data_IF_058277947248
#
_entry.id   IF_058277947248
#
_cell.length_a   1.000
_cell.length_b   1.000
_cell.length_c   1.000
_cell.angle_alpha   90.00
_cell.angle_beta   90.00
_cell.angle_gamma   90.00
#
_symmetry.space_group_name_H-M   'P 1'
#
loop_
_entity.id
_entity.type
_entity.pdbx_description
1 polymer ?
#
# COMPACT_ATOMS: atom_id res chain seq x y z
N UNK A 1 37.01 -26.95 -61.57
CA UNK A 1 37.02 -25.72 -61.60
C UNK A 1 36.46 -25.93 -59.89
N UNK A 2 37.14 -25.13 -58.95
CA UNK A 2 35.97 -25.25 -57.81
C UNK A 2 35.59 -23.93 -57.45
N UNK A 3 34.28 -23.98 -57.47
CA UNK A 3 33.60 -23.27 -57.35
C UNK A 3 33.71 -22.31 -55.90
N UNK A 4 33.93 -21.27 -55.36
CA UNK A 4 34.07 -20.81 -54.35
C UNK A 4 33.00 -19.72 -54.03
N UNK A 5 32.06 -20.07 -53.18
CA UNK A 5 30.80 -19.10 -52.66
C UNK A 5 31.02 -17.55 -52.16
N UNK A 6 30.86 -16.61 -52.64
CA UNK A 6 31.32 -15.98 -52.20
C UNK A 6 30.25 -15.04 -51.19
N UNK A 7 29.19 -15.22 -51.64
CA UNK A 7 28.32 -15.14 -49.91
C UNK A 7 26.78 -16.36 -50.08
N UNK A 8 26.35 -16.77 -49.71
CA UNK A 8 25.73 -18.00 -49.44
C UNK A 8 24.57 -17.19 -49.74
N UNK A 9 23.53 -17.63 -50.66
CA UNK A 9 22.46 -17.47 -51.23
C UNK A 9 20.96 -17.90 -49.82
N UNK A 10 19.91 -17.19 -49.96
CA UNK A 10 19.24 -17.64 -49.10
C UNK A 10 18.21 -18.98 -49.99
N UNK A 11 18.40 -20.21 -49.51
CA UNK A 11 17.76 -21.26 -49.94
C UNK A 11 16.53 -20.61 -49.66
N UNK A 12 15.76 -20.32 -48.75
CA UNK A 12 14.34 -20.24 -48.55
C UNK A 12 13.73 -19.81 -49.62
N UNK A 13 14.57 -18.61 -50.50
CA UNK A 13 13.58 -18.18 -51.57
C UNK A 13 13.07 -18.56 -52.59
N UNK A 14 14.01 -20.18 -52.76
CA UNK A 14 13.49 -20.98 -53.56
C UNK A 14 12.23 -21.79 -53.29
N UNK A 15 11.87 -22.11 -52.51
CA UNK A 15 10.80 -22.85 -51.46
C UNK A 15 9.89 -22.11 -51.11
N UNK A 16 9.83 -20.76 -51.61
CA UNK A 16 8.36 -19.49 -50.99
C UNK A 16 7.43 -20.07 -51.78
N UNK A 17 6.03 -19.64 -50.71
CA UNK A 17 4.94 -19.62 -51.38
C UNK A 17 4.94 -18.27 -52.66
N UNK A 18 4.29 -19.19 -53.92
CA UNK A 18 4.22 -18.59 -55.09
C UNK A 18 3.03 -18.30 -55.16
N UNK A 19 2.41 -16.90 -56.32
CA UNK A 19 1.24 -17.18 -57.26
C UNK A 19 1.13 -17.57 -57.91
N UNK A 20 0.46 -18.43 -58.82
CA UNK A 20 0.45 -18.92 -60.16
C UNK A 20 -0.53 -18.33 -60.88
N UNK A 21 -0.52 -18.36 -61.89
CA UNK A 21 -1.98 -17.82 -62.76
C UNK A 21 -1.83 -18.73 -63.96
N UNK A 22 -3.38 -19.54 -64.58
CA UNK A 22 -3.07 -20.57 -65.14
C UNK A 22 -3.84 -19.77 -66.34
N UNK A 23 -3.05 -19.50 -67.32
CA UNK A 23 -3.60 -18.73 -68.69
C UNK A 23 -4.92 -20.38 -69.60
N UNK A 24 -5.08 -20.86 -69.12
CA UNK A 24 -6.02 -22.13 -69.75
C UNK A 24 -7.32 -21.87 -69.16
N UNK A 25 -7.07 -21.27 -67.89
CA UNK A 25 -8.88 -21.59 -67.29
C UNK A 25 -9.12 -20.08 -66.29
N UNK A 26 -8.46 -18.95 -66.61
CA UNK A 26 -7.83 -17.54 -65.44
C UNK A 26 -7.52 -18.24 -63.98
N UNK A 27 -7.76 -19.03 -63.31
CA UNK A 27 -7.82 -19.56 -61.98
C UNK A 27 -5.99 -19.12 -61.28
N UNK A 28 -6.55 -18.48 -60.31
CA UNK A 28 -5.08 -18.01 -59.56
C UNK A 28 -5.49 -18.24 -58.21
N UNK A 29 -4.12 -19.40 -58.22
CA UNK A 29 -3.82 -20.13 -57.09
C UNK A 29 -2.62 -19.97 -56.31
N UNK A 30 -2.22 -20.24 -54.92
CA UNK A 30 -0.79 -20.06 -54.29
C UNK A 30 -0.74 -20.98 -54.05
N UNK A 31 0.91 -21.75 -54.33
CA UNK A 31 1.60 -23.08 -53.91
C UNK A 31 2.72 -22.42 -53.08
N UNK A 32 2.78 -23.75 -52.52
CA UNK A 32 4.27 -23.82 -51.10
C UNK A 32 4.81 -24.02 -52.15
N UNK A 33 6.66 -24.46 -51.38
CA UNK A 33 7.69 -24.72 -51.81
C UNK A 33 7.45 -26.42 -52.83
N UNK A 34 7.15 -27.08 -51.94
CA UNK A 34 7.03 -28.41 -52.21
C UNK A 34 6.03 -29.11 -53.40
N UNK A 35 4.65 -27.82 -53.80
CA UNK A 35 3.96 -27.70 -54.81
C UNK A 35 4.00 -27.34 -56.08
N UNK A 36 5.62 -26.39 -56.00
CA UNK A 36 5.49 -26.55 -57.65
C UNK A 36 7.25 -26.53 -57.80
N UNK A 37 7.50 -26.43 -58.62
CA UNK A 37 8.90 -26.62 -59.47
C UNK A 37 9.53 -25.16 -59.93
N UNK A 38 10.86 -25.23 -59.38
CA UNK A 38 11.79 -24.30 -60.03
C UNK A 38 12.09 -24.10 -61.30
N UNK A 39 11.91 -23.30 -62.11
CA UNK A 39 12.86 -23.37 -63.65
C UNK A 39 14.10 -22.93 -63.04
N UNK A 40 14.67 -24.23 -63.76
CA UNK A 40 16.52 -23.97 -63.53
C UNK A 40 17.10 -23.56 -64.71
N UNK A 41 16.42 -23.91 -65.64
CA UNK A 41 17.08 -23.64 -66.98
C UNK A 41 16.77 -22.16 -66.85
N UNK A 42 18.34 -21.55 -67.53
CA UNK A 42 18.41 -20.03 -67.45
C UNK A 42 18.03 -19.24 -68.87
N UNK A 43 17.93 -19.95 -70.01
CA UNK A 43 17.67 -19.54 -71.04
C UNK A 43 16.35 -19.15 -70.66
N UNK A 44 15.15 -20.26 -70.90
CA UNK A 44 13.76 -20.37 -70.17
C UNK A 44 13.60 -18.91 -69.60
N UNK A 45 14.26 -18.88 -68.35
CA UNK A 45 14.68 -17.95 -67.41
C UNK A 45 14.39 -16.44 -67.94
N UNK A 46 15.45 -15.91 -68.97
CA UNK A 46 15.53 -14.61 -69.09
C UNK A 46 15.09 -14.63 -70.40
N UNK A 47 14.45 -15.53 -71.33
CA UNK A 47 14.26 -15.29 -72.56
C UNK A 47 12.19 -15.04 -71.90
N UNK A 48 11.58 -15.57 -71.11
CA UNK A 48 9.98 -15.84 -70.76
C UNK A 48 9.84 -15.06 -69.38
N UNK A 49 10.66 -15.28 -68.90
CA UNK A 49 10.26 -14.48 -67.13
C UNK A 49 10.39 -15.45 -66.54
N UNK A 50 9.64 -17.06 -67.16
CA UNK A 50 9.17 -17.68 -65.92
C UNK A 50 10.60 -18.04 -64.49
N UNK A 51 10.03 -18.30 -63.64
CA UNK A 51 10.50 -18.72 -62.70
C UNK A 51 9.94 -20.10 -62.09
N UNK A 52 8.91 -20.61 -61.88
CA UNK A 52 8.53 -21.66 -61.56
C UNK A 52 6.99 -21.99 -61.88
N UNK A 53 6.65 -23.42 -62.24
CA UNK A 53 5.75 -23.88 -62.85
C UNK A 53 5.05 -24.98 -61.98
N UNK A 54 3.85 -25.37 -61.85
CA UNK A 54 2.71 -25.87 -61.16
C UNK A 54 1.27 -26.23 -61.74
N UNK A 55 1.03 -27.54 -61.63
CA UNK A 55 -0.22 -27.82 -61.62
C UNK A 55 -1.22 -27.12 -61.28
N UNK A 56 -1.86 -26.26 -62.51
CA UNK A 56 -3.30 -25.78 -62.01
C UNK A 56 -4.25 -26.75 -61.05
N UNK A 57 -5.22 -26.53 -60.46
CA UNK A 57 -6.03 -27.55 -59.30
C UNK A 57 -6.97 -27.21 -60.00
N UNK A 58 -7.33 -26.30 -60.94
CA UNK A 58 -8.92 -26.56 -61.69
C UNK A 58 -8.86 -27.13 -63.00
N UNK A 59 -8.06 -26.86 -63.70
CA UNK A 59 -8.32 -27.15 -65.09
C UNK A 59 -6.62 -28.76 -65.37
N UNK A 60 -6.08 -28.88 -64.52
CA UNK A 60 -4.83 -29.87 -64.20
C UNK A 60 -3.74 -29.30 -65.20
N UNK A 61 -3.63 -28.45 -66.29
CA UNK A 61 -2.77 -27.62 -67.01
C UNK A 61 -1.12 -27.12 -66.54
N UNK A 62 -0.69 -27.08 -66.55
CA UNK A 62 0.76 -26.33 -66.49
C UNK A 62 0.23 -24.61 -66.22
N UNK A 63 0.40 -24.27 -64.96
CA UNK A 63 0.52 -22.40 -64.95
C UNK A 63 2.14 -22.70 -64.43
N UNK A 64 2.11 -21.01 -64.88
CA UNK A 64 3.62 -20.50 -64.56
C UNK A 64 3.56 -19.24 -63.68
N UNK A 65 4.78 -18.95 -63.47
CA UNK A 65 5.22 -18.22 -61.80
C UNK A 65 6.50 -17.08 -62.72
N UNK A 66 6.02 -15.55 -63.09
CA UNK A 66 6.93 -15.33 -64.12
C UNK A 66 7.81 -13.86 -62.67
N UNK A 67 9.26 -13.47 -63.19
CA UNK A 67 10.45 -12.73 -62.77
C UNK A 67 9.47 -12.23 -62.03
N UNK A 68 10.27 -11.61 -61.10
CA UNK A 68 9.94 -10.65 -60.33
C UNK A 68 8.75 -10.54 -59.11
N UNK A 69 8.39 -9.52 -58.53
CA UNK A 69 7.53 -9.66 -57.26
C UNK A 69 5.95 -10.20 -57.76
N UNK A 70 5.82 -10.25 -59.21
CA UNK A 70 4.89 -10.26 -59.47
C UNK A 70 3.92 -12.01 -59.19
N UNK A 71 5.31 -12.87 -59.43
CA UNK A 71 4.98 -14.23 -58.64
C UNK A 71 5.01 -14.66 -57.00
N UNK A 72 5.72 -13.74 -56.35
CA UNK A 72 5.96 -14.33 -55.39
C UNK A 72 5.11 -13.34 -54.15
N UNK A 73 4.12 -13.95 -53.73
CA UNK A 73 3.51 -13.22 -52.22
C UNK A 73 3.94 -12.56 -51.16
N UNK A 74 4.22 -11.63 -51.28
CA UNK A 74 5.26 -11.11 -49.96
C UNK A 74 5.05 -11.70 -48.28
N UNK A 75 5.84 -11.61 -47.73
CA UNK A 75 5.79 -12.33 -46.50
C UNK A 75 6.29 -11.40 -45.93
N UNK A 76 5.84 -11.24 -44.55
CA UNK A 76 5.90 -10.37 -43.57
C UNK A 76 7.28 -10.78 -42.52
N UNK A 77 8.12 -9.61 -43.23
CA UNK A 77 9.62 -9.48 -42.50
C UNK A 77 10.08 -9.31 -41.07
N UNK A 78 9.12 -8.36 -40.66
CA UNK A 78 8.91 -7.70 -39.43
C UNK A 78 7.65 -7.07 -39.22
N UNK A 79 7.25 -7.26 -37.87
CA UNK A 79 6.68 -6.02 -37.46
C UNK A 79 7.48 -5.13 -36.80
N UNK A 80 5.86 -3.74 -36.23
CA UNK A 80 6.65 -2.27 -35.84
C UNK A 80 5.36 -2.15 -35.12
N UNK A 81 5.64 -1.13 -34.39
CA UNK A 81 4.65 -0.61 -33.87
C UNK A 81 4.64 0.71 -34.22
N UNK A 82 3.71 1.18 -34.90
CA UNK A 82 2.49 2.32 -35.57
C UNK A 82 2.54 3.75 -34.84
N UNK A 83 1.58 2.76 -33.87
CA UNK A 83 1.30 4.14 -32.72
C UNK A 83 1.32 3.18 -31.25
N UNK A 84 2.33 3.78 -30.45
CA UNK A 84 2.51 3.70 -28.91
C UNK A 84 1.26 3.60 -28.30
N UNK A 85 1.09 2.65 -27.37
CA UNK A 85 -0.27 2.67 -26.29
C UNK A 85 0.48 3.60 -24.70
N UNK A 86 -0.69 3.43 -24.04
CA UNK A 86 -0.18 3.56 -22.47
C UNK A 86 1.76 2.82 -22.12
N UNK A 87 2.53 3.68 -22.11
CA UNK A 87 3.77 2.56 -21.31
C UNK A 87 4.24 3.39 -19.88
N UNK A 88 3.36 4.14 -19.41
CA UNK A 88 3.56 4.21 -17.21
C UNK A 88 2.53 3.45 -16.60
N UNK A 89 2.98 3.06 -15.60
CA UNK A 89 2.17 1.62 -14.98
C UNK A 89 2.66 1.73 -14.05
N UNK A 90 1.96 1.51 -12.73
CA UNK A 90 2.22 1.22 -11.38
C UNK A 90 2.23 -0.80 -11.18
N UNK A 91 2.76 -1.44 -10.45
CA UNK A 91 2.90 -2.49 -9.77
C UNK A 91 1.82 -2.99 -9.25
N UNK A 92 0.95 -4.10 -9.95
CA UNK A 92 -0.35 -4.51 -10.05
C UNK A 92 -1.23 -4.80 -11.19
N UNK A 93 -0.96 -3.31 -11.87
CA UNK A 93 -1.25 -3.21 -13.29
C UNK A 93 -1.32 -4.36 -14.43
N UNK A 94 -1.90 -4.32 -15.35
CA UNK A 94 -1.87 -4.75 -16.76
C UNK A 94 -1.85 -4.25 -17.66
N UNK A 95 -1.02 -4.53 -18.34
CA UNK A 95 -1.24 -4.10 -19.76
C UNK A 95 -2.46 -3.54 -20.16
N UNK A 96 -2.36 -2.72 -21.14
CA UNK A 96 -3.42 -1.83 -21.93
C UNK A 96 -3.02 -1.70 -23.14
N UNK A 97 -3.72 -2.26 -24.47
CA UNK A 97 -3.16 -2.02 -25.68
C UNK A 97 -4.38 -0.89 -26.71
N UNK A 98 -5.11 -0.74 -25.18
CA UNK A 98 -6.12 0.61 -26.33
C UNK A 98 -5.11 1.88 -26.67
N UNK A 99 -5.43 1.96 -28.63
CA UNK A 99 -5.02 3.07 -28.91
C UNK A 99 -3.20 2.86 -29.70
N UNK A 100 -3.26 0.90 -29.19
CA UNK A 100 -1.77 0.44 -29.92
C UNK A 100 -2.08 0.31 -31.64
N UNK A 101 -1.44 0.38 -32.18
CA UNK A 101 -1.62 0.29 -34.05
C UNK A 101 -0.40 -0.80 -34.39
N UNK A 102 0.13 -1.73 -34.56
CA UNK A 102 1.16 -2.61 -35.08
C UNK A 102 0.81 -2.89 -36.81
N UNK A 103 1.92 -2.67 -37.30
CA UNK A 103 2.57 -2.33 -38.62
C UNK A 103 3.53 -3.75 -39.16
N UNK A 104 2.74 -4.23 -40.13
CA UNK A 104 3.16 -5.50 -40.46
C UNK A 104 3.87 -4.44 -41.90
N UNK A 105 5.54 -5.04 -42.00
CA UNK A 105 6.96 -4.67 -42.89
C UNK A 105 6.97 -5.46 -43.96
N UNK A 106 6.61 -5.96 -45.01
CA UNK A 106 7.18 -7.14 -45.91
C UNK A 106 8.28 -7.10 -46.58
N UNK A 107 8.82 -8.19 -47.00
CA UNK A 107 10.01 -8.14 -47.93
C UNK A 107 10.41 -7.30 -49.04
N UNK A 108 8.86 -6.97 -49.55
CA UNK A 108 9.11 -6.18 -50.65
C UNK A 108 8.99 -5.06 -50.42
N UNK A 109 9.12 -4.27 -49.26
CA UNK A 109 8.90 -3.28 -48.34
C UNK A 109 7.28 -2.41 -48.41
N UNK A 110 6.48 -3.00 -48.74
CA UNK A 110 5.21 -2.02 -48.12
C UNK A 110 5.26 -2.21 -47.22
N UNK A 111 4.13 -1.66 -46.34
CA UNK A 111 3.75 -1.89 -44.96
C UNK A 111 2.12 -1.65 -45.03
N UNK A 112 1.55 -2.85 -44.29
CA UNK A 112 0.34 -2.92 -44.01
C UNK A 112 -0.10 -2.85 -42.32
N UNK A 113 -1.30 -1.94 -41.85
CA UNK A 113 -1.47 -2.01 -40.69
C UNK A 113 -2.60 -3.44 -40.24
N UNK A 114 -2.16 -4.15 -39.11
CA UNK A 114 -2.59 -5.33 -38.32
C UNK A 114 -3.50 -5.43 -37.81
N UNK A 115 -4.67 -5.78 -38.19
CA UNK A 115 -6.13 -5.99 -37.23
C UNK A 115 -5.35 -6.84 -35.86
N UNK A 116 -6.22 -5.65 -34.59
CA UNK A 116 -5.98 -5.25 -33.44
C UNK A 116 -6.14 -7.60 -33.03
N UNK A 117 -6.74 -7.95 -33.42
CA UNK A 117 -7.08 -9.40 -33.09
C UNK A 117 -5.69 -10.60 -33.28
N UNK A 118 -4.93 -10.09 -34.23
CA UNK A 118 -4.34 -11.20 -35.18
C UNK A 118 -2.69 -10.82 -34.56
N UNK A 119 -2.52 -10.24 -33.34
CA UNK A 119 -1.50 -10.42 -32.34
C UNK A 119 -2.17 -10.57 -30.81
N UNK A 120 -0.91 -11.13 -30.59
CA UNK A 120 -1.36 -10.96 -29.00
C UNK A 120 0.06 -9.98 -27.84
N UNK A 121 0.03 -9.47 -26.81
CA UNK A 121 0.82 -9.43 -26.08
C UNK A 121 1.10 -10.34 -24.61
N UNK A 122 2.33 -10.67 -24.35
CA UNK A 122 3.07 -10.54 -23.24
C UNK A 122 3.84 -9.62 -22.16
N UNK A 123 4.15 -9.76 -20.99
CA UNK A 123 3.09 -10.91 -20.45
C UNK A 123 1.73 -10.08 -20.53
N UNK A 124 0.66 -11.26 -19.82
CA UNK A 124 -1.07 -11.12 -19.95
C UNK A 124 -1.01 -10.94 -18.23
N UNK A 125 0.25 -11.01 -17.70
CA UNK A 125 -0.07 -10.98 -16.02
C UNK A 125 0.13 -9.33 -15.88
N UNK A 126 -0.22 -9.48 -14.06
CA UNK A 126 -0.14 -8.36 -13.38
C UNK A 126 1.60 -7.60 -13.65
N UNK A 127 2.28 -6.55 -14.12
CA UNK A 127 3.03 -5.75 -14.47
C UNK A 127 3.94 -5.74 -12.98
N UNK A 128 4.76 -5.72 -12.68
CA UNK A 128 5.61 -5.79 -11.65
C UNK A 128 7.10 -4.58 -11.98
N UNK A 129 7.65 -3.96 -10.51
CA UNK A 129 8.81 -3.26 -10.69
C UNK A 129 10.27 -3.54 -11.68
N UNK A 130 9.93 -5.26 -12.10
CA UNK A 130 11.13 -5.38 -13.06
C UNK A 130 10.36 -5.54 -14.63
N UNK A 131 9.25 -4.99 -14.81
CA UNK A 131 8.96 -5.17 -15.94
C UNK A 131 9.44 -3.76 -16.96
N UNK A 132 9.84 -4.03 -17.69
CA UNK A 132 10.65 -3.32 -18.60
C UNK A 132 10.17 -3.78 -20.23
N UNK A 133 9.97 -4.52 -20.86
CA UNK A 133 8.85 -4.51 -22.14
C UNK A 133 7.31 -5.55 -21.86
N UNK A 134 7.06 -4.48 -23.18
CA UNK A 134 6.24 -5.97 -23.48
C UNK A 134 6.32 -6.53 -24.90
N UNK A 135 6.01 -7.57 -25.61
CA UNK A 135 6.35 -8.35 -26.29
C UNK A 135 5.13 -8.44 -26.94
N UNK A 136 5.01 -8.06 -28.17
CA UNK A 136 4.01 -7.89 -29.10
C UNK A 136 4.17 -8.78 -29.98
N UNK A 137 3.61 -10.31 -30.08
CA UNK A 137 3.98 -11.32 -31.34
C UNK A 137 2.32 -11.41 -32.27
N UNK A 138 2.69 -10.76 -33.63
CA UNK A 138 1.81 -11.50 -34.58
C UNK A 138 1.74 -13.05 -35.15
N UNK A 139 0.41 -13.12 -34.66
CA UNK A 139 -0.25 -14.65 -34.42
C UNK A 139 0.23 -15.83 -35.46
N UNK A 140 -0.11 -15.00 -37.11
CA UNK A 140 0.04 -15.84 -38.53
C UNK A 140 1.42 -16.30 -38.74
N UNK A 141 2.34 -14.82 -38.27
CA UNK A 141 3.97 -15.33 -38.91
C UNK A 141 5.04 -14.75 -37.52
N UNK A 142 4.76 -15.46 -36.06
CA UNK A 142 5.33 -15.35 -34.99
C UNK A 142 6.14 -14.34 -35.03
N UNK A 143 6.18 -13.16 -35.92
CA UNK A 143 7.06 -12.11 -36.28
C UNK A 143 6.90 -11.35 -34.60
N UNK A 144 7.89 -10.64 -33.78
CA UNK A 144 7.58 -9.77 -32.65
C UNK A 144 8.43 -8.33 -32.71
N UNK A 145 7.49 -7.89 -31.57
CA UNK A 145 8.48 -6.34 -31.32
C UNK A 145 8.20 -6.21 -29.94
N UNK A 146 9.15 -5.70 -29.11
CA UNK A 146 9.08 -4.99 -28.02
C UNK A 146 8.60 -3.69 -27.71
N UNK A 147 7.78 -2.97 -27.01
CA UNK A 147 7.47 -2.26 -26.19
C UNK A 147 7.90 -1.83 -25.11
N UNK A 148 9.17 -0.65 -25.01
CA UNK A 148 9.13 -0.59 -23.62
C UNK A 148 8.48 0.23 -22.50
N UNK A 149 7.95 -0.13 -21.48
CA UNK A 149 7.20 0.14 -20.75
C UNK A 149 8.10 0.87 -19.28
N UNK A 150 7.37 1.44 -18.43
CA UNK A 150 7.94 1.81 -17.02
C UNK A 150 7.19 1.61 -15.71
N UNK A 151 7.54 0.77 -15.12
CA UNK A 151 6.95 0.40 -13.75
C UNK A 151 7.42 1.32 -12.61
N UNK A 152 6.61 1.79 -12.46
CA UNK A 152 6.93 2.67 -10.99
C UNK A 152 6.08 2.85 -10.06
N UNK A 153 6.23 3.20 -8.35
CA UNK A 153 5.48 3.68 -7.57
C UNK A 153 5.10 4.83 -7.51
N UNK A 154 3.73 5.27 -7.40
CA UNK A 154 3.59 6.76 -7.05
C UNK A 154 3.93 7.46 -5.44
N UNK A 155 4.54 8.32 -5.42
CA UNK A 155 5.10 8.92 -4.35
C UNK A 155 3.83 9.51 -3.64
N UNK A 156 4.10 8.82 -2.06
CA UNK A 156 2.54 9.99 -1.22
C UNK A 156 3.68 10.46 -0.13
N UNK A 157 2.86 11.34 0.40
CA UNK A 157 3.45 11.93 1.35
C UNK A 157 2.95 11.20 2.94
N UNK A 158 4.02 11.25 3.63
CA UNK A 158 4.40 10.53 5.03
C UNK A 158 3.09 11.57 5.81
N UNK A 159 2.20 10.55 6.40
CA UNK A 159 1.53 11.03 7.67
C UNK A 159 1.97 11.93 8.64
N UNK A 160 1.36 12.41 8.90
CA UNK A 160 1.93 13.61 10.73
C UNK A 160 1.50 13.22 11.67
N UNK A 161 1.55 13.07 12.75
CA UNK A 161 0.50 13.27 14.28
C UNK A 161 0.15 14.86 14.31
N UNK A 162 -0.91 15.20 14.22
CA UNK A 162 -1.48 16.28 14.50
C UNK A 162 -1.21 16.55 16.26
N UNK A 163 -1.27 15.63 17.28
CA UNK A 163 -1.22 15.76 18.34
C UNK A 163 -0.14 14.41 18.77
N UNK A 164 0.64 14.66 19.74
CA UNK A 164 1.36 13.42 19.66
C UNK A 164 1.47 12.64 21.12
N UNK A 165 0.55 13.65 22.00
CA UNK A 165 0.72 13.69 23.71
C UNK A 165 -0.96 14.03 23.99
N UNK A 166 -1.68 13.32 24.93
CA UNK A 166 -2.74 13.54 25.45
C UNK A 166 -2.58 13.11 26.88
N UNK A 167 -3.69 14.36 27.79
CA UNK A 167 -3.56 13.78 28.76
C UNK A 167 -4.93 12.85 29.63
N UNK A 168 -4.51 11.74 30.46
CA UNK A 168 -5.66 10.86 31.10
C UNK A 168 -7.20 11.42 30.92
N UNK A 169 -7.81 10.87 30.35
CA UNK A 169 -9.47 11.71 29.92
C UNK A 169 -10.74 10.21 31.23
N UNK A 170 -10.02 9.13 31.21
CA UNK A 170 -10.56 8.43 31.74
C UNK A 170 -11.69 7.94 30.15
N UNK A 171 -11.56 8.10 28.96
CA UNK A 171 -12.25 8.36 27.68
C UNK A 171 -11.46 7.81 26.71
N UNK A 172 -11.84 6.65 25.67
CA UNK A 172 -10.60 6.56 24.73
C UNK A 172 -10.30 7.69 24.42
N UNK A 173 -8.82 8.27 23.56
CA UNK A 173 -8.38 8.61 23.18
C UNK A 173 -7.83 8.30 21.73
N UNK A 174 -8.78 8.80 20.50
CA UNK A 174 -7.95 8.52 19.19
C UNK A 174 -7.15 9.06 18.73
N UNK A 175 -5.86 8.96 18.13
CA UNK A 175 -4.63 9.56 17.21
C UNK A 175 -5.29 10.72 16.25
N UNK A 176 -5.03 11.69 16.46
CA UNK A 176 -5.39 12.88 15.14
C UNK A 176 -4.24 12.32 14.21
N UNK A 177 -4.85 12.31 12.53
CA UNK A 177 -3.42 12.49 11.86
C UNK A 177 -3.78 12.99 10.21
N UNK A 178 -2.76 13.81 10.39
CA UNK A 178 -2.47 14.90 9.31
C UNK A 178 -2.33 13.95 8.09
N UNK A 179 -2.65 14.08 6.67
CA UNK A 179 -2.00 13.25 4.89
C UNK A 179 -2.45 11.54 5.17
N UNK A 180 -3.21 11.34 6.15
CA UNK A 180 -4.04 10.31 5.92
C UNK A 180 -4.65 9.85 4.79
N UNK A 181 -4.55 9.35 3.93
CA UNK A 181 -5.53 8.63 3.24
C UNK A 181 -5.45 7.13 2.89
N UNK A 182 -6.75 6.49 2.84
CA UNK A 182 -7.00 4.84 3.11
C UNK A 182 -7.17 4.62 1.50
N UNK A 183 -7.01 5.22 0.62
CA UNK A 183 -6.48 4.99 -0.87
C UNK A 183 -5.34 4.36 -1.45
N UNK A 184 -4.41 5.19 -0.48
CA UNK A 184 -2.64 4.98 -1.21
C UNK A 184 -2.26 4.38 0.07
N UNK A 185 -2.65 4.16 1.19
CA UNK A 185 -2.19 3.48 2.41
C UNK A 185 -3.16 2.94 3.29
N UNK A 186 -2.21 2.36 3.96
CA UNK A 186 -3.31 1.23 5.22
C UNK A 186 -2.60 1.76 6.29
N UNK A 187 -3.49 2.31 7.37
CA UNK A 187 -3.39 2.66 8.67
C UNK A 187 -3.69 1.34 9.92
N UNK A 188 -2.72 0.65 10.77
CA UNK A 188 -2.67 0.08 11.79
C UNK A 188 -2.08 0.37 12.86
N UNK A 189 -2.09 -0.80 14.21
CA UNK A 189 -1.39 -0.40 15.39
C UNK A 189 -2.11 0.67 16.71
N UNK A 190 -1.71 1.34 17.39
CA UNK A 190 -2.32 1.54 18.26
C UNK A 190 -3.00 2.75 17.67
N UNK A 191 -4.38 2.99 17.17
CA UNK A 191 -5.33 3.86 16.37
C UNK A 191 -5.75 4.65 17.55
N UNK A 192 -6.41 4.22 19.24
CA UNK A 192 -7.05 4.63 19.73
C UNK A 192 -6.79 3.65 20.97
N UNK A 193 -6.66 4.60 22.24
CA UNK A 193 -6.39 3.98 23.49
C UNK A 193 -6.67 4.54 24.92
N UNK A 194 -7.05 4.38 25.91
CA UNK A 194 -7.78 4.85 27.06
C UNK A 194 -6.62 4.60 28.48
N UNK A 195 -6.09 3.92 28.59
CA UNK A 195 -5.20 3.69 30.04
C UNK A 195 -3.73 5.14 29.20
N UNK A 196 -3.22 5.48 30.08
CA UNK A 196 -1.87 5.76 30.57
C UNK A 196 -0.67 4.69 29.95
N UNK A 197 0.50 5.61 29.18
CA UNK A 197 1.27 4.56 28.38
C UNK A 197 1.68 5.14 26.88
N UNK A 198 2.75 4.30 26.77
CA UNK A 198 2.95 4.71 25.21
C UNK A 198 2.72 3.93 24.38
N UNK A 199 2.54 4.58 23.26
CA UNK A 199 1.62 3.83 21.79
C UNK A 199 2.28 4.06 20.35
N UNK A 200 2.09 3.72 19.36
CA UNK A 200 2.34 3.94 17.86
C UNK A 200 1.18 3.39 16.92
N UNK A 201 1.28 4.30 15.83
CA UNK A 201 0.49 3.68 14.73
C UNK A 201 1.20 3.94 13.71
N UNK A 202 0.92 3.15 12.82
CA UNK A 202 1.47 2.43 11.59
C UNK A 202 0.75 3.04 10.52
N UNK A 203 1.45 3.04 9.88
CA UNK A 203 1.17 3.38 8.13
C UNK A 203 2.22 2.58 7.27
N UNK A 204 1.18 2.05 6.01
CA UNK A 204 2.30 1.29 4.74
C UNK A 204 1.76 1.60 3.59
N UNK A 205 2.43 2.11 2.99
CA UNK A 205 2.31 2.03 1.65
C UNK A 205 1.24 1.02 0.85
N UNK A 206 0.10 1.18 0.34
CA UNK A 206 -0.53 0.10 -0.82
C UNK A 206 0.11 -0.49 -2.03
N UNK A 207 -0.02 -1.13 -2.43
CA UNK A 207 0.72 -1.83 -3.79
C UNK A 207 0.71 -0.62 -4.89
N UNK A 208 1.29 0.00 -5.47
CA UNK A 208 1.37 1.01 -6.26
C UNK A 208 2.25 2.29 -5.54
N UNK A 209 2.15 2.78 -4.50
CA UNK A 209 2.57 3.48 -3.96
C UNK A 209 3.52 3.68 -2.65
N UNK A 210 4.88 4.43 -2.56
CA UNK A 210 5.99 4.70 -1.89
C UNK A 210 6.26 6.36 -1.42
N UNK A 211 6.81 6.09 -0.07
CA UNK A 211 7.36 7.49 0.38
C UNK A 211 7.91 7.98 -0.57
N UNK A 212 8.32 9.18 0.03
CA UNK A 212 9.42 10.17 -0.44
C UNK A 212 10.68 9.73 -0.71
N UNK A 213 11.65 8.88 -0.05
CA UNK A 213 12.74 7.93 -0.60
C UNK A 213 12.52 6.78 -1.29
N UNK A 214 11.39 6.54 -1.76
CA UNK A 214 11.31 5.17 -2.89
C UNK A 214 10.91 4.20 -1.97
N UNK A 215 11.35 4.41 -0.53
CA UNK A 215 10.77 2.95 0.20
C UNK A 215 9.14 2.47 0.49
N UNK A 216 8.78 1.58 0.50
CA UNK A 216 7.23 0.92 0.88
C UNK A 216 7.08 0.11 2.07
N UNK A 217 8.07 0.43 2.81
CA UNK A 217 8.57 -0.47 4.61
C UNK A 217 7.50 0.80 5.24
N UNK A 218 6.59 -0.06 6.36
CA UNK A 218 5.53 0.73 7.69
C UNK A 218 6.43 1.99 8.30
N UNK A 219 6.12 2.63 8.07
CA UNK A 219 6.21 3.65 9.23
C UNK A 219 5.62 3.68 10.52
N UNK A 220 6.29 4.09 11.62
CA UNK A 220 5.65 4.27 12.97
C UNK A 220 5.45 5.40 13.79
N UNK A 221 4.19 5.87 14.13
CA UNK A 221 4.70 6.86 14.46
C UNK A 221 4.34 6.98 16.37
N UNK A 222 4.76 7.46 17.32
CA UNK A 222 5.00 7.42 18.55
C UNK A 222 3.87 8.38 19.03
N UNK A 223 2.86 8.23 19.85
CA UNK A 223 2.40 8.70 20.47
C UNK A 223 1.91 8.74 22.29
N UNK A 224 1.67 9.40 22.89
CA UNK A 224 1.47 8.85 24.83
C UNK A 224 0.21 9.45 25.08
N UNK A 225 -0.17 8.68 25.77
CA UNK A 225 -1.92 9.13 27.20
C UNK A 225 -0.64 9.61 28.04
N UNK A 226 -0.35 10.46 28.91
CA UNK A 226 0.41 10.73 30.03
C UNK A 226 -0.75 10.76 31.28
N UNK A 227 -0.36 10.85 32.50
CA UNK A 227 -1.49 11.24 33.91
C UNK A 227 -1.87 12.42 33.64
N UNK A 228 -3.10 12.49 33.76
CA UNK A 228 -3.99 13.79 34.11
C UNK A 228 -3.61 14.07 35.40
N UNK A 229 -3.35 15.85 35.55
CA UNK A 229 -3.65 16.02 37.12
C UNK A 229 -4.75 16.33 37.44
N UNK A 230 -5.19 15.77 38.86
CA UNK A 230 -6.26 15.71 39.36
C UNK A 230 -6.90 17.00 40.27
N UNK A 231 -8.04 16.42 40.34
CA UNK A 231 -8.97 17.92 40.62
C UNK A 231 -8.68 17.52 42.20
N UNK A 232 -8.78 18.88 42.87
CA UNK A 232 -8.83 19.08 44.48
C UNK A 232 -9.51 17.72 45.11
N UNK A 233 -9.54 17.37 45.75
CA UNK A 233 -10.17 16.37 46.78
C UNK A 233 -11.18 17.14 47.45
N UNK A 234 -12.51 16.63 47.38
CA UNK A 234 -13.51 17.36 48.49
C UNK A 234 -14.04 16.77 50.16
N UNK A 235 -14.44 17.11 50.79
CA UNK A 235 -14.09 16.39 52.16
C UNK A 235 -15.74 16.44 52.65
N UNK A 236 -16.20 15.07 52.69
CA UNK A 236 -17.54 15.55 53.79
C UNK A 236 -18.14 14.41 54.97
N UNK A 237 -18.18 14.80 56.11
CA UNK A 237 -18.16 16.48 56.38
C UNK A 237 -16.35 17.31 56.31
N UNK A 238 -16.54 18.81 55.56
CA UNK A 238 -15.72 19.53 55.84
C UNK A 238 -14.75 19.60 57.64
N UNK A 239 -15.74 19.50 58.25
CA UNK A 239 -15.57 19.68 59.79
C UNK A 239 -16.09 18.74 60.88
N UNK A 240 -15.09 18.06 61.71
CA UNK A 240 -15.69 16.88 62.74
C UNK A 240 -15.64 17.61 64.25
N UNK A 241 -16.53 17.39 64.84
CA UNK A 241 -16.14 17.63 66.61
C UNK A 241 -15.89 16.09 67.48
N UNK A 242 -15.28 16.13 68.38
CA UNK A 242 -14.42 15.14 68.99
C UNK A 242 -15.04 15.90 70.77
N UNK A 243 -15.55 14.91 71.49
CA UNK A 243 -16.10 15.12 72.64
C UNK A 243 -15.87 13.92 73.38
N UNK A 244 -16.46 13.97 74.73
CA UNK A 244 -16.80 12.91 75.86
C UNK A 244 -17.16 11.53 75.07
N UNK A 245 -18.50 11.92 74.53
CA UNK A 245 -19.32 10.94 73.91
C UNK A 245 -19.20 10.15 72.59
N UNK A 246 -18.38 11.00 72.04
CA UNK A 246 -18.05 11.09 70.55
C UNK A 246 -16.67 11.25 70.85
N UNK A 247 -15.76 10.10 71.00
CA UNK A 247 -14.23 10.44 70.58
C UNK A 247 -13.80 10.07 69.47
N UNK A 248 -14.51 9.60 68.74
CA UNK A 248 -14.34 9.16 67.14
C UNK A 248 -15.30 9.41 66.13
N UNK A 249 -14.91 10.16 65.26
CA UNK A 249 -15.67 10.77 63.71
C UNK A 249 -15.26 10.43 62.67
N UNK A 250 -16.03 10.30 61.36
CA UNK A 250 -14.98 9.81 59.91
C UNK A 250 -16.11 10.99 59.11
N UNK A 251 -14.70 10.95 57.85
CA UNK A 251 -15.21 12.10 56.97
C UNK A 251 -14.94 11.06 55.63
N UNK A 252 -15.97 11.40 54.46
CA UNK A 252 -15.41 10.81 53.42
C UNK A 252 -14.55 11.50 52.57
N UNK A 253 -13.85 11.09 51.70
CA UNK A 253 -12.98 11.49 50.72
C UNK A 253 -13.35 11.64 49.18
N UNK A 254 -14.07 12.49 48.43
CA UNK A 254 -14.20 12.16 47.15
C UNK A 254 -12.92 12.83 46.49
N UNK A 255 -12.36 12.15 45.48
CA UNK A 255 -11.42 12.71 44.65
C UNK A 255 -11.71 11.63 43.01
N UNK A 256 -11.02 13.02 42.39
CA UNK A 256 -10.65 12.58 40.65
C UNK A 256 -9.70 11.38 40.96
N UNK A 257 -8.19 11.70 40.87
CA UNK A 257 -7.16 10.69 41.45
C UNK A 257 -7.60 9.25 41.78
N UNK A 258 -6.40 8.62 41.32
CA UNK A 258 -6.70 7.33 41.53
C UNK A 258 -5.76 6.72 42.22
N UNK A 259 -4.76 7.17 43.03
CA UNK A 259 -3.53 7.27 43.98
C UNK A 259 -4.37 6.83 45.31
N UNK A 260 -3.92 6.34 46.37
CA UNK A 260 -3.93 6.18 47.63
C UNK A 260 -4.34 7.50 48.29
N UNK A 261 -5.18 7.86 49.15
CA UNK A 261 -5.08 8.89 50.22
C UNK A 261 -4.12 9.20 51.64
N UNK A 262 -3.77 9.78 51.43
CA UNK A 262 -2.59 9.93 53.12
C UNK A 262 -3.23 11.34 53.55
N UNK A 263 -3.34 11.29 55.18
CA UNK A 263 -3.98 11.94 55.93
C UNK A 263 -2.57 12.65 56.81
N UNK A 264 -2.36 13.76 57.48
CA UNK A 264 -1.64 14.44 58.36
C UNK A 264 -2.67 15.25 59.45
N UNK A 265 -2.20 14.99 60.51
CA UNK A 265 -2.85 15.93 61.72
C UNK A 265 -1.48 16.97 61.81
N UNK A 266 -2.39 18.18 62.26
CA UNK A 266 -1.26 19.47 63.10
C UNK A 266 -0.69 19.51 64.14
N UNK A 267 -1.95 18.61 64.92
CA UNK A 267 -1.80 18.14 66.45
C UNK A 267 -2.06 16.89 66.72
N UNK A 268 -1.58 16.22 66.89
CA UNK A 268 -2.02 14.85 67.37
C UNK A 268 -2.47 14.57 68.78
N UNK A 269 -1.66 15.48 69.37
CA UNK A 269 -2.31 15.78 70.97
C UNK A 269 -3.91 15.78 71.29
N UNK A 270 -4.24 16.32 70.18
CA UNK A 270 -5.80 16.73 69.67
C UNK A 270 -6.62 15.87 68.99
N UNK A 271 -6.08 15.40 67.81
CA UNK A 271 -6.96 14.36 67.34
C UNK A 271 -5.66 13.64 66.20
N UNK A 272 -5.81 12.17 65.93
CA UNK A 272 -5.13 11.26 65.44
C UNK A 272 -5.98 11.11 63.91
N UNK A 273 -5.30 10.99 62.75
CA UNK A 273 -5.81 10.43 62.16
C UNK A 273 -5.62 9.24 61.12
N UNK A 274 -6.64 8.54 60.77
CA UNK A 274 -6.31 7.15 59.92
C UNK A 274 -7.17 7.15 58.78
N UNK A 275 -6.60 6.20 58.01
CA UNK A 275 -7.45 6.54 56.71
C UNK A 275 -7.50 4.97 55.93
N UNK A 276 -8.59 4.48 55.84
CA UNK A 276 -9.15 3.64 54.77
C UNK A 276 -9.64 3.64 53.32
N UNK A 277 -9.10 3.46 52.48
CA UNK A 277 -9.87 3.42 51.38
C UNK A 277 -9.71 5.27 50.95
N UNK A 278 -10.75 5.49 51.34
CA UNK A 278 -11.59 7.23 50.90
C UNK A 278 -12.28 7.40 52.35
N UNK A 279 -12.03 6.76 53.47
CA UNK A 279 -12.80 7.28 54.54
C UNK A 279 -11.82 7.62 55.34
N UNK A 280 -11.66 8.25 56.02
CA UNK A 280 -10.87 8.90 56.73
C UNK A 280 -11.52 8.75 58.67
N UNK A 281 -10.92 8.61 59.48
CA UNK A 281 -11.16 8.30 60.87
C UNK A 281 -10.03 9.00 61.82
N UNK A 282 -11.10 9.74 62.12
CA UNK A 282 -10.41 11.19 63.41
C UNK A 282 -10.71 10.21 64.70
N UNK A 283 -9.93 10.59 65.73
CA UNK A 283 -10.28 9.76 67.23
C UNK A 283 -8.66 10.84 68.20
N UNK A 284 -9.70 11.04 69.46
CA UNK A 284 -9.08 11.40 70.22
C UNK A 284 -7.91 10.70 70.80
N UNK A 285 -6.34 11.17 71.00
CA UNK A 285 -6.06 10.81 71.27
C UNK A 285 -6.22 9.81 72.93
N UNK A 286 -5.23 8.90 73.84
CA UNK A 286 -5.89 8.02 74.66
C UNK A 286 -5.65 9.06 76.10
N UNK A 287 -5.03 10.95 75.96
CA UNK A 287 -4.91 11.44 76.68
C UNK A 287 -5.54 12.99 76.09
N UNK A 288 -7.16 12.53 75.73
CA UNK A 288 -7.73 13.47 75.38
C UNK A 288 -7.30 15.09 75.51
N UNK A 289 -7.30 16.33 74.53
CA UNK A 289 -7.04 17.70 75.37
C UNK A 289 -8.25 18.17 74.40
N UNK A 290 -8.71 19.69 74.88
CA UNK A 290 -9.65 20.39 74.29
C UNK A 290 -8.51 21.10 73.45
N UNK A 291 -8.98 21.68 72.27
CA UNK A 291 -8.58 22.09 70.86
C UNK A 291 -8.66 22.13 69.45
N UNK A 292 -8.01 22.60 68.71
CA UNK A 292 -8.31 22.64 67.59
C UNK A 292 -6.99 21.82 66.76
N UNK A 293 -7.60 20.93 65.45
CA UNK A 293 -6.59 20.58 64.59
C UNK A 293 -6.87 20.29 63.52
N UNK A 294 -6.05 20.24 62.41
CA UNK A 294 -6.26 20.11 61.62
C UNK A 294 -6.24 19.07 60.41
N UNK A 295 -6.45 18.67 59.84
CA UNK A 295 -6.54 16.96 59.41
C UNK A 295 -6.56 17.32 57.89
N UNK A 296 -4.90 17.33 57.37
CA UNK A 296 -4.62 17.55 55.87
C UNK A 296 -4.80 16.30 55.17
N UNK A 297 -5.59 16.23 53.89
CA UNK A 297 -5.61 15.28 53.04
C UNK A 297 -4.96 15.34 51.90
N UNK A 298 -4.11 14.21 51.51
CA UNK A 298 -3.50 14.53 50.17
C UNK A 298 -3.67 13.44 49.32
N UNK A 299 -3.48 13.30 47.98
CA UNK A 299 -3.54 11.92 47.13
C UNK A 299 -2.19 11.81 46.94
N UNK A 300 -2.15 10.75 46.80
CA UNK A 300 -0.64 10.24 45.69
C UNK A 300 -0.79 9.74 44.24
N UNK A 301 0.20 9.72 43.77
CA UNK A 301 0.11 9.21 42.32
C UNK A 301 -0.68 7.57 42.18
N UNK A 302 -1.43 7.83 40.81
CA UNK A 302 -1.89 6.72 41.24
C UNK A 302 -1.59 5.93 39.75
N UNK A 303 -2.05 5.47 39.21
CA UNK A 303 -1.83 4.84 37.68
C UNK A 303 -2.07 5.77 36.58
N UNK A 304 -3.54 6.50 36.65
CA UNK A 304 -3.59 7.59 35.62
C UNK A 304 -3.75 9.01 36.07
N UNK A 305 -3.41 9.21 37.43
CA UNK A 305 -3.31 10.50 37.94
C UNK A 305 -2.04 11.24 38.53
N UNK A 306 -1.44 12.04 38.53
CA UNK A 306 -0.49 12.72 39.12
C UNK A 306 -1.11 12.46 40.59
N UNK A 307 0.34 13.00 41.39
CA UNK A 307 -0.09 13.12 43.37
C UNK A 307 -0.83 14.90 43.37
N UNK A 308 -1.60 14.33 43.99
CA UNK A 308 -2.45 16.24 44.42
C UNK A 308 -1.22 16.22 46.33
N UNK A 309 -1.08 17.16 45.89
CA UNK A 309 0.34 17.28 46.89
C UNK A 309 0.00 18.52 47.60
N UNK A 310 -0.83 19.59 47.27
CA UNK A 310 -1.63 20.89 48.08
C UNK A 310 -1.88 20.43 49.66
N UNK A 311 -3.08 19.54 49.45
CA UNK A 311 -3.70 19.32 50.66
C UNK A 311 -5.02 20.13 50.60
N UNK A 312 -6.31 19.40 50.86
CA UNK A 312 -7.55 19.90 51.33
C UNK A 312 -7.57 19.50 53.28
N UNK A 313 -7.83 20.79 53.99
CA UNK A 313 -8.06 20.63 55.44
C UNK A 313 -9.53 20.11 55.82
N UNK A 314 -9.96 19.33 56.82
CA UNK A 314 -11.05 19.03 57.41
C UNK A 314 -10.70 19.68 59.13
N UNK A 315 -11.12 20.53 59.15
CA UNK A 315 -11.20 21.08 60.76
C UNK A 315 -11.89 20.25 61.57
N UNK A 316 -11.10 20.16 63.05
CA UNK A 316 -11.38 19.44 63.87
C UNK A 316 -11.50 19.94 65.23
N UNK A 317 -12.48 20.30 66.08
CA UNK A 317 -13.04 20.82 67.08
C UNK A 317 -12.64 19.80 68.04
N UNK A 318 -11.98 19.94 69.04
CA UNK A 318 -12.22 18.93 70.24
C UNK A 318 -12.51 19.33 71.47
N UNK A 319 -13.76 18.64 72.24
CA UNK A 319 -14.24 19.58 73.74
C UNK A 319 -14.28 18.77 74.55
N UNK A 320 -12.89 18.35 75.54
CA UNK A 320 -12.88 17.18 76.24
C UNK A 320 -13.17 18.71 77.46
N UNK A 321 -13.92 18.42 78.11
CA UNK A 321 -14.01 18.82 79.69
C UNK A 321 -13.11 18.70 80.67
N UNK A 322 -11.95 19.16 81.19
CA UNK A 322 -11.03 18.83 82.40
C UNK A 322 -12.29 17.97 83.47
N UNK A 323 -12.16 16.42 83.71
CA UNK A 323 -13.41 15.86 84.90
C UNK A 323 -12.75 17.07 86.13
N UNK A 324 -13.97 18.24 86.53
CA UNK A 324 -13.66 18.55 87.57
C UNK A 324 -13.43 17.38 88.82
N UNK A 325 -12.43 17.72 89.30
CA UNK A 325 -12.05 16.25 90.47
C UNK A 325 -12.86 17.13 92.17
#
# INVERSE_FOLDING_TARGET
>A
MAITTISAGDATKLTRKRRFNCIFCDCVFDAEGTDYDVVTDLQLREQSGIEASCTCPTCSKTAYSYAGRMGMIPEIKRIRIGTLPKTGYRPGQTFDPAGMVVVAVYDDYHEETLAADSCTTAPTTALTLSSDHITVTHTASGKTVDIPIFVHNAVIIRPELEEAVYDYSGSAQAVKVKGYDATTMTRSGDTSKTSVGSYAVKFTPKTGYCWPDGTTAAISLPWLIIRAEPEAPTLTPAAVTLDATHTSATFAVTRSGDGAVEVDSSDESVAVATVSGTTVTVKAPTTPKTGEAKITVKVKEGTNYLAFTEGVVCDVTANFEAAEG
#
